data_IF_096222875649
#
_entry.id   IF_096222875649
#
_cell.length_a   1.000
_cell.length_b   1.000
_cell.length_c   1.000
_cell.angle_alpha   90.00
_cell.angle_beta   90.00
_cell.angle_gamma   90.00
#
_symmetry.space_group_name_H-M   'P 1'
#
loop_
_entity.id
_entity.type
_entity.pdbx_description
1 polymer ?
#
# COMPACT_ATOMS: atom_id res chain seq x y z
N UNK A 1 38.61 -44.97 -24.98
CA UNK A 1 37.52 -44.65 -25.33
C UNK A 1 36.62 -44.19 -24.04
N UNK A 2 37.62 -42.53 -23.93
CA UNK A 2 36.61 -41.85 -22.68
C UNK A 2 36.50 -40.68 -22.90
N UNK A 3 35.22 -40.27 -22.72
CA UNK A 3 34.21 -39.23 -23.07
C UNK A 3 34.73 -37.73 -22.25
N UNK A 4 34.99 -37.15 -22.73
CA UNK A 4 35.42 -35.88 -21.84
C UNK A 4 33.99 -35.20 -21.48
N UNK A 5 33.74 -34.74 -20.72
CA UNK A 5 32.62 -33.62 -19.94
C UNK A 5 33.48 -32.68 -20.88
N UNK A 6 31.96 -32.30 -21.04
CA UNK A 6 32.88 -30.56 -22.01
C UNK A 6 32.29 -29.61 -20.85
N UNK A 7 33.27 -28.47 -20.53
CA UNK A 7 33.11 -27.51 -19.63
C UNK A 7 31.78 -26.83 -19.31
N UNK A 8 31.19 -26.67 -18.15
CA UNK A 8 29.92 -25.95 -18.37
C UNK A 8 30.47 -24.83 -18.30
N UNK A 9 29.45 -24.25 -18.99
CA UNK A 9 30.40 -22.54 -19.22
C UNK A 9 29.53 -21.60 -17.65
N UNK A 10 29.77 -21.59 -17.46
CA UNK A 10 30.09 -20.97 -15.89
C UNK A 10 30.12 -19.06 -16.31
N UNK A 11 29.09 -18.94 -16.39
CA UNK A 11 28.34 -17.57 -16.66
C UNK A 11 29.13 -16.34 -15.73
N UNK A 12 29.87 -15.82 -16.01
CA UNK A 12 30.45 -15.16 -14.88
C UNK A 12 29.44 -13.70 -14.41
N UNK A 13 29.17 -13.65 -13.10
CA UNK A 13 28.13 -12.62 -12.42
C UNK A 13 28.72 -11.67 -13.22
N UNK A 14 27.82 -10.76 -13.65
CA UNK A 14 28.08 -8.98 -14.35
C UNK A 14 28.84 -8.20 -13.26
N UNK A 15 30.09 -8.21 -13.06
CA UNK A 15 31.01 -7.60 -12.21
C UNK A 15 30.68 -5.89 -12.19
N UNK A 16 30.03 -5.58 -12.93
CA UNK A 16 30.38 -3.78 -13.09
C UNK A 16 28.97 -2.99 -13.07
N UNK A 17 27.23 -4.03 -12.32
CA UNK A 17 26.27 -3.19 -12.02
C UNK A 17 25.85 -2.96 -10.64
N UNK A 18 25.87 -2.05 -10.14
CA UNK A 18 24.98 -2.11 -8.78
C UNK A 18 23.57 -3.38 -8.44
N UNK A 19 23.91 -3.17 -7.37
CA UNK A 19 22.67 -4.87 -7.21
C UNK A 19 21.39 -4.35 -7.27
N UNK A 20 21.02 -2.76 -6.85
CA UNK A 20 19.85 -2.32 -7.33
C UNK A 20 19.65 -1.97 -8.54
N UNK A 21 20.41 -1.90 -9.82
CA UNK A 21 19.78 -2.33 -11.08
C UNK A 21 20.01 -3.38 -11.81
N UNK A 22 20.34 -4.28 -11.13
CA UNK A 22 19.77 -5.82 -11.54
C UNK A 22 18.59 -6.54 -10.92
N UNK A 23 18.19 -5.78 -10.00
CA UNK A 23 16.90 -6.20 -8.79
C UNK A 23 15.91 -5.56 -9.93
N UNK A 24 15.86 -4.35 -10.18
CA UNK A 24 15.11 -3.27 -11.04
C UNK A 24 14.94 -4.22 -12.49
N UNK A 25 16.28 -4.74 -13.24
CA UNK A 25 15.93 -5.17 -14.72
C UNK A 25 15.35 -6.88 -14.31
N UNK A 26 15.10 -7.61 -13.02
CA UNK A 26 14.76 -8.56 -12.97
C UNK A 26 13.22 -8.31 -12.31
N UNK A 27 13.01 -7.68 -12.27
CA UNK A 27 11.76 -7.06 -11.74
C UNK A 27 10.48 -6.30 -12.80
N UNK A 28 11.42 -5.84 -13.45
CA UNK A 28 10.92 -5.38 -14.94
C UNK A 28 10.45 -6.36 -16.00
N UNK A 29 11.29 -7.79 -15.87
CA UNK A 29 10.99 -9.28 -16.58
C UNK A 29 9.78 -9.74 -15.92
N UNK A 30 9.42 -9.31 -14.96
CA UNK A 30 8.39 -10.14 -14.16
C UNK A 30 6.98 -9.59 -14.73
N UNK A 31 6.41 -10.73 -15.01
CA UNK A 31 4.86 -9.97 -16.00
C UNK A 31 3.89 -9.95 -14.69
N UNK A 32 3.71 -10.21 -13.79
CA UNK A 32 2.61 -9.36 -13.06
C UNK A 32 2.97 -7.96 -12.31
N UNK A 33 4.66 -8.20 -11.87
CA UNK A 33 5.19 -6.73 -11.68
C UNK A 33 4.78 -5.94 -12.88
N UNK A 34 4.87 -6.31 -14.21
CA UNK A 34 4.26 -4.85 -15.09
C UNK A 34 3.15 -4.70 -15.58
N UNK A 35 2.25 -5.82 -15.32
CA UNK A 35 1.16 -5.61 -15.34
C UNK A 35 0.38 -4.56 -14.64
N UNK A 36 1.12 -5.12 -13.12
CA UNK A 36 0.57 -4.41 -11.98
C UNK A 36 1.11 -2.58 -12.15
N UNK A 37 2.28 -2.24 -12.45
CA UNK A 37 2.91 -1.12 -13.05
C UNK A 37 1.81 -0.42 -14.14
N UNK A 38 1.84 -1.02 -15.00
CA UNK A 38 1.12 -0.20 -16.19
C UNK A 38 -0.59 -0.05 -15.34
N UNK A 39 -1.21 -0.51 -14.43
CA UNK A 39 -2.22 -0.62 -13.96
C UNK A 39 -2.64 0.49 -13.20
N UNK A 40 -1.43 0.67 -12.08
CA UNK A 40 -1.49 1.87 -11.35
C UNK A 40 -1.33 3.01 -11.77
N UNK A 41 -0.20 2.99 -12.97
CA UNK A 41 0.42 4.23 -14.03
C UNK A 41 -0.75 4.83 -14.45
N UNK A 42 -1.69 4.17 -14.89
CA UNK A 42 -3.15 4.50 -15.86
C UNK A 42 -3.81 5.38 -14.53
N UNK A 43 -3.90 4.62 -13.19
CA UNK A 43 -5.04 5.40 -12.25
C UNK A 43 -4.11 6.52 -11.82
N UNK A 44 -2.84 6.31 -11.49
CA UNK A 44 -2.07 7.53 -11.01
C UNK A 44 -2.13 8.58 -12.01
N UNK A 45 -1.95 8.58 -13.31
CA UNK A 45 -2.03 9.31 -14.59
C UNK A 45 -3.40 10.12 -14.30
N UNK A 46 -4.43 8.98 -14.82
CA UNK A 46 -5.96 9.43 -14.72
C UNK A 46 -6.40 10.38 -13.34
N UNK A 47 -5.56 10.25 -12.11
CA UNK A 47 -5.78 11.28 -10.72
C UNK A 47 -5.06 12.41 -11.13
N UNK A 48 -3.77 12.38 -11.79
CA UNK A 48 -2.73 13.57 -11.90
C UNK A 48 -3.69 14.35 -12.70
N UNK A 49 -4.10 13.86 -13.94
CA UNK A 49 -4.42 14.39 -15.30
C UNK A 49 -6.04 15.29 -14.90
N UNK A 50 -6.73 14.57 -13.84
CA UNK A 50 -7.96 15.21 -13.60
C UNK A 50 -8.00 16.20 -13.84
N UNK A 51 -7.36 17.54 -12.89
CA UNK A 51 -7.64 19.01 -13.66
C UNK A 51 -7.75 19.34 -15.09
N UNK A 52 -6.94 17.99 -15.82
CA UNK A 52 -6.62 19.19 -17.46
C UNK A 52 -8.07 18.05 -18.16
N UNK A 53 -7.86 17.08 -17.81
CA UNK A 53 -9.24 15.85 -18.39
C UNK A 53 -11.00 16.19 -18.10
N UNK A 54 -10.98 16.93 -17.24
CA UNK A 54 -12.20 17.46 -16.71
C UNK A 54 -12.40 18.87 -16.69
N UNK A 55 -13.95 18.63 -16.28
CA UNK A 55 -14.55 20.58 -16.23
C UNK A 55 -13.67 21.18 -14.66
N UNK A 56 -12.85 20.74 -13.52
CA UNK A 56 -12.26 21.04 -12.69
C UNK A 56 -13.11 21.10 -11.76
N UNK A 57 -14.14 20.86 -11.50
CA UNK A 57 -15.00 21.34 -10.65
C UNK A 57 -15.97 20.07 -10.52
N UNK A 58 -15.08 18.87 -9.35
CA UNK A 58 -15.43 18.12 -8.81
C UNK A 58 -16.95 18.10 -7.52
N UNK A 59 -16.99 19.64 -7.62
CA UNK A 59 -18.75 19.68 -6.73
C UNK A 59 -19.46 20.59 -6.69
N UNK A 60 -19.32 20.86 -8.42
CA UNK A 60 -20.56 21.63 -9.14
C UNK A 60 -21.94 21.07 -8.84
N UNK A 61 -22.77 21.46 -7.87
CA UNK A 61 -23.78 20.88 -8.36
C UNK A 61 -24.64 21.56 -9.11
N UNK A 62 -25.79 20.48 -9.42
CA UNK A 62 -26.78 20.87 -10.59
C UNK A 62 -28.48 20.19 -9.78
N UNK A 63 -29.10 20.71 -9.34
CA UNK A 63 -30.50 20.02 -8.88
C UNK A 63 -31.44 19.27 -9.99
N UNK A 64 -30.95 20.35 -11.57
CA UNK A 64 -32.26 19.64 -12.91
C UNK A 64 -30.88 18.32 -13.55
N UNK A 65 -29.92 18.48 -12.89
CA UNK A 65 -29.12 17.46 -13.47
C UNK A 65 -29.02 16.06 -12.59
N UNK A 66 -29.54 16.15 -11.79
CA UNK A 66 -29.45 14.71 -10.82
C UNK A 66 -29.97 13.60 -11.53
N UNK A 67 -29.22 12.17 -11.10
CA UNK A 67 -29.42 10.98 -11.76
C UNK A 67 -29.65 10.66 -13.28
N UNK A 68 -28.62 11.85 -13.64
CA UNK A 68 -29.11 11.36 -15.51
C UNK A 68 -27.91 10.33 -15.40
N UNK A 69 -28.30 9.13 -16.47
CA UNK A 69 -27.09 7.79 -16.46
C UNK A 69 -26.35 8.38 -17.63
N UNK A 70 -25.44 7.61 -17.34
CA UNK A 70 -23.84 7.52 -18.00
C UNK A 70 -24.21 7.89 -19.66
N UNK A 71 -23.85 8.56 -20.74
CA UNK A 71 -24.04 9.32 -21.56
C UNK A 71 -22.83 10.61 -22.03
N UNK A 72 -23.11 10.54 -23.55
CA UNK A 72 -22.08 11.56 -24.34
C UNK A 72 -22.05 12.69 -23.48
N UNK A 73 -22.80 13.38 -22.61
CA UNK A 73 -22.75 14.83 -21.67
C UNK A 73 -21.99 14.64 -20.38
N UNK A 74 -22.65 13.41 -19.86
CA UNK A 74 -21.60 13.17 -18.71
C UNK A 74 -21.22 11.45 -18.85
N UNK A 75 -20.01 10.73 -18.98
CA UNK A 75 -19.33 9.74 -19.25
C UNK A 75 -19.86 8.72 -18.49
N UNK A 76 -20.03 9.33 -17.03
CA UNK A 76 -20.35 8.06 -15.84
C UNK A 76 -21.50 8.03 -15.61
N UNK A 77 -22.45 9.51 -16.17
CA UNK A 77 -23.61 9.91 -15.29
C UNK A 77 -23.45 10.80 -14.06
N UNK A 78 -24.13 11.46 -13.87
CA UNK A 78 -24.26 11.93 -12.20
C UNK A 78 -24.80 11.62 -11.09
N UNK A 79 -24.56 12.14 -10.50
CA UNK A 79 -24.98 11.49 -8.97
C UNK A 79 -26.43 12.26 -8.00
N UNK A 80 -26.19 12.13 -7.06
CA UNK A 80 -27.66 12.53 -6.23
C UNK A 80 -27.84 14.23 -6.28
N UNK A 81 -26.82 15.14 -6.10
CA UNK A 81 -26.64 16.04 -5.96
C UNK A 81 -26.31 16.88 -7.46
N UNK A 82 -26.71 16.22 -8.70
CA UNK A 82 -26.27 16.73 -10.08
C UNK A 82 -24.89 16.56 -10.45
N UNK A 83 -23.83 16.06 -9.80
CA UNK A 83 -22.42 16.43 -9.98
C UNK A 83 -22.06 15.34 -11.13
N UNK A 84 -21.13 15.78 -11.93
CA UNK A 84 -20.46 15.04 -12.62
C UNK A 84 -19.50 13.61 -12.30
N UNK A 85 -20.22 12.68 -12.40
CA UNK A 85 -18.89 11.49 -11.52
C UNK A 85 -17.87 11.13 -12.07
N UNK A 86 -17.92 11.38 -13.52
CA UNK A 86 -16.51 11.32 -14.42
C UNK A 86 -15.28 11.79 -13.45
N UNK A 87 -15.71 13.18 -13.61
CA UNK A 87 -14.46 14.17 -12.78
C UNK A 87 -14.11 13.56 -11.35
N UNK A 88 -15.72 13.41 -10.65
CA UNK A 88 -15.58 13.19 -8.91
C UNK A 88 -14.55 11.90 -9.39
N UNK A 89 -15.15 10.94 -9.81
CA UNK A 89 -13.72 9.69 -9.66
C UNK A 89 -12.41 9.93 -10.22
N UNK A 90 -12.03 10.39 -10.52
CA UNK A 90 -10.80 11.30 -11.08
C UNK A 90 -10.32 11.78 -9.85
N UNK A 91 -10.87 13.14 -9.14
CA UNK A 91 -10.40 13.49 -7.72
C UNK A 91 -10.63 12.56 -7.06
N UNK A 92 -11.58 11.34 -6.62
CA UNK A 92 -11.64 10.82 -6.05
C UNK A 92 -10.20 9.63 -5.71
N UNK A 93 -9.61 9.57 -6.89
CA UNK A 93 -8.94 8.65 -6.84
C UNK A 93 -7.48 9.41 -6.04
N UNK A 94 -7.01 10.91 -6.49
CA UNK A 94 -6.21 11.67 -5.90
C UNK A 94 -6.44 11.55 -4.08
N UNK A 95 -7.73 11.43 -3.41
CA UNK A 95 -7.85 11.08 -1.72
C UNK A 95 -7.36 9.78 -1.92
N UNK A 96 -7.79 8.74 -2.58
CA UNK A 96 -7.95 7.63 -1.90
C UNK A 96 -6.18 7.00 -1.85
N UNK A 97 -5.53 7.22 -3.25
CA UNK A 97 -4.28 7.05 -3.23
C UNK A 97 -3.60 7.78 -2.75
N UNK A 98 -3.69 8.99 -1.93
CA UNK A 98 -3.22 9.53 -0.73
C UNK A 98 -3.26 8.77 0.44
N UNK A 99 -4.35 8.33 0.86
CA UNK A 99 -5.14 8.03 1.97
C UNK A 99 -3.95 6.40 2.12
N UNK A 100 -4.49 5.76 1.05
CA UNK A 100 -3.74 4.63 1.45
C UNK A 100 -2.19 4.48 0.71
N UNK A 101 -1.26 5.48 0.42
CA UNK A 101 0.28 6.10 0.58
C UNK A 101 0.54 6.07 1.94
N UNK A 102 -0.09 7.04 2.15
CA UNK A 102 -0.13 7.85 3.79
C UNK A 102 -0.33 6.68 4.67
N UNK A 103 -0.87 5.52 4.83
CA UNK A 103 -1.37 4.99 5.87
C UNK A 103 -0.10 3.67 5.62
N UNK A 104 -0.14 3.42 4.28
CA UNK A 104 1.45 2.45 4.24
C UNK A 104 2.38 2.84 4.57
N UNK A 105 2.86 3.92 4.12
CA UNK A 105 4.35 4.82 4.63
C UNK A 105 4.38 4.67 5.77
N UNK A 106 3.62 5.33 6.26
CA UNK A 106 3.51 5.85 7.91
C UNK A 106 3.61 4.29 9.29
N UNK A 107 2.56 3.60 8.41
CA UNK A 107 2.86 1.93 8.93
C UNK A 107 4.26 1.10 8.88
N UNK A 108 4.70 1.31 7.99
CA UNK A 108 6.05 1.06 7.51
C UNK A 108 7.23 1.12 8.21
N UNK A 109 7.17 2.94 8.26
CA UNK A 109 8.32 3.68 9.33
C UNK A 109 7.99 3.37 11.07
N UNK A 110 6.99 3.50 11.20
CA UNK A 110 6.64 3.16 12.53
C UNK A 110 7.00 1.83 12.98
N UNK A 111 6.60 1.02 12.26
CA UNK A 111 6.40 -0.03 12.16
C UNK A 111 7.90 -0.88 11.86
N UNK A 112 8.77 -0.28 11.10
CA UNK A 112 10.74 -0.83 11.32
C UNK A 112 10.94 -0.18 12.47
N UNK A 113 10.42 1.31 12.99
CA UNK A 113 11.10 1.14 14.38
C UNK A 113 10.66 0.48 15.50
N UNK A 114 9.58 0.66 15.77
CA UNK A 114 8.87 -0.47 16.60
C UNK A 114 10.08 -1.99 16.59
N UNK A 115 9.76 -2.24 15.20
CA UNK A 115 10.36 -3.91 15.10
C UNK A 115 11.75 -4.11 15.56
N UNK A 116 12.59 -3.00 14.67
CA UNK A 116 14.11 -2.95 15.21
C UNK A 116 14.15 -3.09 16.48
N UNK A 117 13.96 -1.86 17.20
CA UNK A 117 13.76 -1.49 18.73
C UNK A 117 13.31 -2.84 19.50
N UNK A 118 12.28 -3.33 19.29
CA UNK A 118 12.31 -4.78 20.09
C UNK A 118 13.24 -5.73 19.61
N UNK A 119 13.82 -6.10 18.49
CA UNK A 119 14.34 -7.06 17.94
C UNK A 119 15.82 -6.83 18.57
N UNK A 120 16.12 -5.86 18.55
CA UNK A 120 17.51 -5.20 19.28
C UNK A 120 18.13 -4.90 20.34
N UNK A 121 17.20 -4.69 21.08
CA UNK A 121 16.70 -4.25 22.67
C UNK A 121 15.83 -4.62 23.48
N UNK A 122 16.03 -6.32 23.85
CA UNK A 122 15.51 -7.19 24.70
C UNK A 122 14.80 -6.51 25.94
N UNK A 123 15.09 -5.00 26.68
CA UNK A 123 14.45 -5.26 27.54
C UNK A 123 12.98 -4.30 26.94
N UNK A 124 13.10 -3.68 25.79
CA UNK A 124 11.70 -3.41 24.84
C UNK A 124 10.76 -3.96 24.46
N UNK A 125 11.47 -4.77 24.05
CA UNK A 125 10.87 -6.33 23.34
C UNK A 125 8.96 -6.53 24.02
N UNK A 126 9.21 -7.25 25.26
CA UNK A 126 7.78 -7.87 25.68
C UNK A 126 6.85 -6.45 25.82
N UNK A 127 7.21 -5.73 26.44
CA UNK A 127 6.86 -4.34 26.44
C UNK A 127 6.22 -3.46 24.76
N UNK A 128 6.82 -3.49 23.99
CA UNK A 128 6.53 -3.25 22.55
C UNK A 128 5.18 -4.28 22.11
N UNK A 129 6.19 -5.64 21.50
CA UNK A 129 4.99 -6.60 21.14
C UNK A 129 3.91 -6.88 22.38
N UNK A 130 3.86 -6.62 23.57
CA UNK A 130 2.29 -6.78 23.89
C UNK A 130 1.80 -5.65 24.01
N UNK A 131 1.90 -4.18 23.39
CA UNK A 131 1.39 -3.19 22.91
C UNK A 131 0.93 -3.43 21.61
N UNK A 132 1.40 -4.05 20.37
CA UNK A 132 1.01 -4.56 19.06
C UNK A 132 0.29 -5.43 19.05
N UNK A 133 0.63 -6.34 20.15
CA UNK A 133 -0.53 -7.70 20.39
C UNK A 133 -2.07 -7.32 20.90
N UNK A 134 -1.95 -6.31 21.75
CA UNK A 134 -3.07 -5.40 22.34
C UNK A 134 -3.78 -4.62 21.19
N UNK A 135 -3.08 -4.20 20.03
CA UNK A 135 -4.12 -3.42 19.38
C UNK A 135 -4.37 -4.69 18.62
N UNK A 136 -3.48 -5.40 17.63
CA UNK A 136 -3.82 -6.88 17.22
C UNK A 136 -5.06 -7.33 17.62
N UNK A 137 -5.69 -7.53 19.09
CA UNK A 137 -6.63 -8.35 20.05
C UNK A 137 -8.21 -8.04 19.23
N UNK A 138 -8.22 -6.63 18.38
CA UNK A 138 -9.20 -5.93 18.00
C UNK A 138 -9.08 -5.98 16.35
N UNK A 139 -10.39 -6.30 15.45
CA UNK A 139 -10.42 -6.53 14.29
C UNK A 139 -10.00 -5.17 13.60
N UNK A 140 -8.87 -4.69 12.96
CA UNK A 140 -8.93 -3.77 12.30
C UNK A 140 -9.48 -3.01 12.15
N UNK A 141 -10.41 -2.90 11.41
CA UNK A 141 -12.02 -2.13 10.95
C UNK A 141 -12.57 -1.75 12.21
N UNK A 142 -12.63 -2.26 12.95
CA UNK A 142 -13.49 -1.78 14.68
C UNK A 142 -12.41 -0.67 15.55
N UNK A 143 -11.22 -1.63 15.31
CA UNK A 143 -10.49 -0.21 15.44
C UNK A 143 -10.19 0.95 15.37
N UNK A 144 -9.97 1.03 14.02
CA UNK A 144 -9.88 2.42 13.35
C UNK A 144 -11.52 2.79 13.19
N UNK A 145 -12.57 2.37 13.27
CA UNK A 145 -13.93 2.64 13.42
C UNK A 145 -13.86 4.16 14.77
N UNK A 146 -13.65 3.44 16.16
CA UNK A 146 -13.29 3.53 17.70
C UNK A 146 -12.53 4.88 17.27
N UNK A 147 -11.17 4.64 17.06
CA UNK A 147 -10.51 5.76 17.12
C UNK A 147 -10.65 7.34 15.76
N UNK A 148 -11.35 6.77 14.61
CA UNK A 148 -11.95 7.88 13.78
C UNK A 148 -12.73 8.35 14.11
N UNK A 149 -13.76 8.17 15.23
CA UNK A 149 -15.09 8.23 16.12
C UNK A 149 -14.76 9.37 16.75
N UNK A 150 -13.61 9.09 17.73
CA UNK A 150 -13.01 9.88 18.89
C UNK A 150 -12.09 10.94 18.36
N UNK A 151 -11.66 10.80 17.02
CA UNK A 151 -10.77 11.55 16.89
C UNK A 151 -11.70 12.94 16.18
N UNK A 152 -12.90 12.54 15.40
CA UNK A 152 -13.54 13.26 14.96
C UNK A 152 -13.67 13.53 13.53
N UNK A 153 -14.33 14.29 12.43
CA UNK A 153 -14.37 13.89 11.07
C UNK A 153 -13.60 14.72 10.70
N UNK A 154 -12.31 14.33 10.18
CA UNK A 154 -10.82 15.07 9.73
C UNK A 154 -10.51 13.64 8.89
N UNK A 155 -9.60 14.13 7.96
CA UNK A 155 -8.91 13.31 7.07
C UNK A 155 -7.90 12.59 7.84
N UNK A 156 -6.94 12.95 8.27
CA UNK A 156 -6.26 13.06 9.72
C UNK A 156 -6.56 11.91 10.31
N UNK A 157 -7.74 11.80 10.96
CA UNK A 157 -8.47 10.89 11.82
C UNK A 157 -8.41 9.10 11.13
N UNK A 158 -8.98 9.71 9.55
CA UNK A 158 -9.04 8.15 9.04
C UNK A 158 -7.54 7.90 9.35
N UNK A 159 -6.47 8.76 8.43
CA UNK A 159 -5.23 8.50 8.53
C UNK A 159 -4.68 7.97 9.59
N UNK A 160 -4.93 8.59 11.05
CA UNK A 160 -4.20 7.88 12.46
C UNK A 160 -4.89 6.94 12.45
N UNK A 161 -6.15 6.60 12.46
CA UNK A 161 -6.76 5.32 12.89
C UNK A 161 -6.54 3.96 11.73
N UNK A 162 -6.59 3.99 10.88
CA UNK A 162 -5.81 3.01 9.93
C UNK A 162 -4.11 2.88 9.97
N UNK A 163 -3.66 3.93 10.27
CA UNK A 163 -2.37 3.37 10.67
C UNK A 163 -2.37 3.10 11.61
N UNK A 164 -2.41 3.22 13.01
CA UNK A 164 -2.29 2.27 14.31
C UNK A 164 -3.19 0.95 13.99
N UNK A 165 -4.11 0.60 13.29
CA UNK A 165 -4.32 -0.76 12.79
C UNK A 165 -3.36 -1.80 12.07
N UNK A 166 -2.66 -0.32 11.16
CA UNK A 166 -1.99 -1.59 10.51
C UNK A 166 -0.06 -1.34 10.92
N UNK A 167 0.12 -0.53 11.91
CA UNK A 167 1.19 -0.68 12.52
C UNK A 167 2.08 -1.87 12.99
N UNK A 168 1.21 -2.82 13.60
CA UNK A 168 1.34 -4.22 14.51
C UNK A 168 2.11 -5.05 13.11
N UNK A 169 1.44 -4.88 12.25
CA UNK A 169 1.81 -6.04 11.02
C UNK A 169 3.01 -5.70 10.78
N UNK A 170 3.32 -4.72 10.24
CA UNK A 170 4.62 -3.75 9.96
C UNK A 170 5.76 -3.92 10.75
N UNK A 171 5.42 -3.99 12.21
CA UNK A 171 6.09 -4.05 13.17
C UNK A 171 6.67 -5.56 13.34
N UNK A 172 5.88 -6.09 13.27
CA UNK A 172 5.69 -8.05 13.61
C UNK A 172 6.94 -8.52 12.29
N UNK A 173 6.77 -7.99 11.39
CA UNK A 173 7.65 -8.52 9.94
C UNK A 173 8.43 -7.86 10.48
N UNK A 174 9.21 -7.01 10.58
CA UNK A 174 10.31 -6.32 10.53
C UNK A 174 11.16 -6.57 11.78
N UNK A 175 10.49 -7.35 12.91
CA UNK A 175 11.15 -7.60 13.99
C UNK A 175 11.85 -9.55 13.81
N UNK A 176 10.74 -9.74 13.01
CA UNK A 176 11.21 -11.51 12.71
C UNK A 176 12.11 -11.28 11.69
N UNK A 177 12.13 -10.17 11.10
CA UNK A 177 13.60 -10.41 9.56
C UNK A 177 14.98 -10.04 10.80
N UNK A 178 14.29 -8.60 11.44
CA UNK A 178 15.72 -8.28 12.21
C UNK A 178 16.04 -9.52 13.28
N UNK A 179 15.50 -10.11 14.07
CA UNK A 179 15.63 -11.28 15.09
C UNK A 179 16.83 -12.12 14.45
N UNK A 180 16.81 -12.48 13.18
CA UNK A 180 16.80 -13.29 12.21
C UNK A 180 18.77 -13.09 12.12
N UNK A 181 18.31 -11.54 11.75
CA UNK A 181 19.84 -10.88 10.77
C UNK A 181 20.43 -10.55 12.09
N UNK A 182 20.17 -10.77 13.26
CA UNK A 182 20.90 -10.21 14.16
C UNK A 182 21.92 -11.37 14.59
N UNK A 183 21.15 -12.76 14.42
CA UNK A 183 22.09 -14.05 15.23
C UNK A 183 23.05 -14.27 13.10
N UNK A 184 23.46 -13.05 12.48
CA UNK A 184 24.27 -13.71 11.64
C UNK A 184 26.01 -13.38 11.59
N UNK A 185 26.67 -14.18 11.02
CA UNK A 185 28.00 -14.00 11.18
C UNK A 185 28.87 -12.73 10.96
N UNK A 186 28.17 -11.73 9.75
CA UNK A 186 28.91 -10.74 9.56
C UNK A 186 28.49 -9.84 10.77
N UNK A 187 26.87 -9.81 11.04
CA UNK A 187 26.83 -9.05 12.51
C UNK A 187 27.90 -9.13 13.70
N UNK A 188 28.07 -9.72 13.97
CA UNK A 188 28.42 -10.56 14.75
C UNK A 188 30.19 -10.35 14.40
N UNK A 189 30.94 -10.25 13.67
CA UNK A 189 32.15 -9.79 12.94
C UNK A 189 32.03 -8.22 13.14
N UNK A 190 31.05 -7.54 12.62
CA UNK A 190 30.92 -6.48 13.12
C UNK A 190 30.77 -5.99 14.22
N UNK A 191 30.30 -6.05 15.15
CA UNK A 191 30.18 -6.42 16.83
C UNK A 191 31.65 -6.38 17.59
N UNK A 192 32.54 -7.72 16.97
CA UNK A 192 33.44 -7.73 16.75
C UNK A 192 34.97 -6.52 17.01
N UNK A 193 34.45 -5.77 15.45
CA UNK A 193 35.04 -4.30 14.88
C UNK A 193 34.95 -3.26 15.59
N UNK A 194 33.81 -3.34 16.61
CA UNK A 194 34.02 -2.10 17.65
C UNK A 194 32.52 -1.09 17.07
N UNK A 195 31.81 -2.03 15.89
CA UNK A 195 30.97 -1.00 15.22
C UNK A 195 29.82 -0.80 16.45
N UNK A 196 29.70 0.60 16.17
CA UNK A 196 28.73 1.05 17.13
C UNK A 196 27.09 0.08 17.06
N UNK A 197 26.05 -0.01 17.77
CA UNK A 197 25.09 -0.61 17.40
C UNK A 197 24.02 0.56 15.99
N UNK A 198 24.03 1.70 16.03
CA UNK A 198 23.56 2.35 15.44
C UNK A 198 24.19 2.34 13.77
N UNK A 199 25.46 2.21 14.00
CA UNK A 199 25.85 1.89 12.87
C UNK A 199 25.58 0.30 12.24
N UNK A 200 25.52 -0.83 12.79
CA UNK A 200 25.32 -1.89 12.66
C UNK A 200 23.43 -1.75 11.93
N UNK A 201 22.75 -1.32 12.85
CA UNK A 201 20.94 -1.08 12.46
C UNK A 201 21.37 -0.67 11.38
N UNK A 202 21.63 0.76 10.85
CA UNK A 202 21.28 1.10 9.73
C UNK A 202 21.86 1.00 8.36
N UNK A 203 23.41 0.16 8.68
CA UNK A 203 23.84 -0.59 7.61
C UNK A 203 24.24 -2.42 6.99
N UNK A 204 23.37 -2.71 8.18
CA UNK A 204 23.34 -4.43 8.11
C UNK A 204 21.85 -4.80 8.42
N UNK A 205 21.06 -3.95 9.57
CA UNK A 205 19.61 -4.76 9.62
C UNK A 205 18.82 -3.87 8.63
N UNK A 206 18.12 -2.76 8.50
CA UNK A 206 17.49 -2.02 7.69
C UNK A 206 17.45 -1.97 6.74
N UNK A 207 18.80 -1.65 5.99
CA UNK A 207 18.50 -2.52 4.43
C UNK A 207 17.97 -3.93 4.32
N UNK A 208 18.65 -4.93 4.94
CA UNK A 208 18.16 -6.18 4.55
C UNK A 208 16.75 -6.32 5.20
N UNK A 209 15.69 -5.55 6.35
CA UNK A 209 14.97 -5.50 6.49
C UNK A 209 13.53 -4.91 5.72
N UNK A 210 14.25 -4.22 4.65
CA UNK A 210 12.97 -3.35 3.36
C UNK A 210 12.81 -4.52 2.40
N UNK A 211 13.36 -5.23 2.43
CA UNK A 211 13.12 -6.40 1.07
C UNK A 211 11.48 -6.88 1.83
N UNK A 212 11.21 -7.61 2.84
CA UNK A 212 10.05 -8.14 3.07
C UNK A 212 9.00 -6.80 3.80
N UNK A 213 9.90 -5.74 4.15
CA UNK A 213 9.00 -4.33 4.48
C UNK A 213 8.23 -3.82 3.12
N UNK A 214 9.03 -3.47 2.11
CA UNK A 214 8.50 -3.53 0.84
C UNK A 214 7.09 -4.11 0.37
N UNK A 215 7.24 -5.57 0.30
CA UNK A 215 6.05 -6.68 0.33
C UNK A 215 5.27 -6.30 1.35
N UNK A 216 5.35 -6.22 2.50
CA UNK A 216 4.44 -5.77 3.55
C UNK A 216 3.71 -4.57 3.04
N UNK A 217 4.35 -3.43 2.47
CA UNK A 217 3.92 -2.10 2.06
C UNK A 217 2.62 -2.36 1.36
N UNK A 218 3.27 -3.25 0.24
CA UNK A 218 1.94 -2.92 -1.27
C UNK A 218 0.53 -4.20 -0.54
N UNK A 219 0.71 -4.39 0.43
CA UNK A 219 -0.48 -4.97 1.14
C UNK A 219 -1.47 -4.55 2.04
N UNK A 220 -0.13 -3.52 2.51
CA UNK A 220 -0.87 -2.28 4.03
C UNK A 220 -1.69 -1.38 3.10
N UNK A 221 -1.10 -1.03 1.52
CA UNK A 221 -1.46 0.11 1.17
C UNK A 221 -3.04 -0.63 0.39
N UNK A 222 -3.01 -1.47 -0.42
CA UNK A 222 -4.11 -2.37 -0.96
C UNK A 222 -5.44 -1.87 0.53
N UNK A 223 -5.15 -2.83 1.50
CA UNK A 223 -6.01 -3.00 2.65
C UNK A 223 -6.42 -1.41 3.29
N UNK A 224 -5.70 -0.71 3.34
CA UNK A 224 -5.75 0.85 3.48
C UNK A 224 -6.85 1.65 2.69
N UNK A 225 -6.71 1.09 1.32
CA UNK A 225 -7.64 2.00 0.73
C UNK A 225 -9.32 1.06 0.52
N UNK A 226 -9.37 -0.27 0.94
CA UNK A 226 -10.37 -0.92 1.38
C UNK A 226 -11.25 -0.33 2.37
N UNK A 227 -10.12 -0.65 3.70
CA UNK A 227 -11.03 -0.18 4.72
C UNK A 227 -11.29 1.77 5.14
N UNK A 228 -10.58 2.25 4.01
CA UNK A 228 -10.76 3.59 3.80
C UNK A 228 -12.60 3.52 3.37
N UNK A 229 -12.62 2.45 2.15
CA UNK A 229 -14.17 2.63 1.58
C UNK A 229 -15.07 1.92 2.41
N UNK A 230 -14.72 1.19 3.51
CA UNK A 230 -15.37 0.74 4.36
C UNK A 230 -16.01 1.74 5.35
N UNK A 231 -15.05 2.25 5.68
CA UNK A 231 -15.33 3.28 6.77
C UNK A 231 -15.98 4.64 6.17
N UNK A 232 -15.75 4.76 5.03
CA UNK A 232 -16.25 6.16 4.20
C UNK A 232 -18.29 5.32 4.06
N UNK A 233 -18.29 3.76 3.41
CA UNK A 233 -19.34 3.37 3.93
C UNK A 233 -20.38 3.22 5.16
N UNK A 234 -19.57 3.11 5.84
CA UNK A 234 -19.98 3.62 7.46
C UNK A 234 -20.45 4.83 7.76
N UNK A 235 -20.19 5.73 7.26
CA UNK A 235 -20.52 7.07 7.60
C UNK A 235 -19.67 8.10 8.47
N UNK A 236 -17.96 6.90 8.56
CA UNK A 236 -16.96 7.75 9.64
C UNK A 236 -16.06 7.99 8.23
N UNK A 237 -16.16 7.75 7.23
CA UNK A 237 -14.50 8.05 6.54
C UNK A 237 -14.68 9.69 6.11
N UNK A 238 -13.85 10.17 4.64
CA UNK A 238 -13.71 11.30 4.53
C UNK A 238 -15.08 12.56 4.17
N UNK A 239 -14.60 13.46 5.24
CA UNK A 239 -15.75 14.03 5.01
C UNK A 239 -16.05 15.19 4.48
N UNK A 240 -17.09 15.82 3.28
CA UNK A 240 -17.16 16.88 2.53
C UNK A 240 -16.51 17.82 2.18
N UNK A 241 -15.43 18.50 1.49
CA UNK A 241 -15.95 19.14 0.60
C UNK A 241 -14.92 17.55 -0.43
N UNK A 242 -14.11 17.25 0.12
CA UNK A 242 -13.75 15.84 -0.21
C UNK A 242 -14.54 14.64 -0.76
N UNK A 243 -13.62 14.28 -1.97
CA UNK A 243 -14.19 12.79 -2.51
C UNK A 243 -12.91 12.20 -2.48
N UNK A 244 -13.38 11.13 -1.69
CA UNK A 244 -12.39 9.68 -2.09
C UNK A 244 -13.86 8.38 -3.00
N UNK A 245 -13.27 7.38 -3.34
CA UNK A 245 -13.98 6.76 -3.95
C UNK A 245 -14.71 5.50 -2.87
N UNK A 246 -14.47 5.69 -1.68
CA UNK A 246 -15.51 5.85 -0.40
C UNK A 246 -16.53 6.19 -0.39
N UNK A 247 -16.20 6.99 -0.08
CA UNK A 247 -17.67 8.28 0.00
C UNK A 247 -18.55 7.98 -1.49
N UNK A 248 -17.83 7.93 -2.51
CA UNK A 248 -18.65 8.15 -3.93
C UNK A 248 -19.26 7.20 -3.42
N UNK A 249 -18.85 5.67 -3.25
CA UNK A 249 -19.80 4.33 -3.01
C UNK A 249 -20.83 4.74 -1.98
N UNK A 250 -20.40 5.07 -0.69
CA UNK A 250 -21.34 5.32 0.09
C UNK A 250 -22.19 6.18 -0.22
N UNK A 251 -22.56 7.12 -0.73
CA UNK A 251 -23.61 7.81 -1.54
C UNK A 251 -24.42 7.38 -2.64
N UNK A 252 -23.88 6.69 -3.35
CA UNK A 252 -24.71 5.49 -3.92
C UNK A 252 -25.30 4.57 -3.61
N UNK A 253 -25.16 3.88 -2.10
CA UNK A 253 -25.92 2.78 -1.96
C UNK A 253 -27.68 3.19 -1.81
N UNK A 254 -28.08 4.28 -0.92
CA UNK A 254 -29.23 4.60 -1.55
C UNK A 254 -30.23 4.76 -2.55
N UNK A 255 -29.42 4.82 -3.63
CA UNK A 255 -29.66 4.82 -4.87
C UNK A 255 -29.43 3.45 -5.85
N UNK A 256 -29.62 2.85 -4.88
CA UNK A 256 -28.27 1.43 -5.91
C UNK A 256 -29.11 1.06 -7.20
N UNK A 257 -30.89 1.13 -6.95
CA UNK A 257 -31.74 0.42 -7.98
C UNK A 257 -31.92 1.57 -8.93
N UNK A 258 -31.94 3.04 -9.06
CA UNK A 258 -31.98 3.68 -9.61
C UNK A 258 -31.00 4.42 -10.44
N UNK A 259 -29.75 3.87 -9.60
CA UNK A 259 -28.68 4.90 -10.32
C UNK A 259 -27.08 4.55 -9.81
N UNK A 260 -26.92 3.16 -10.20
CA UNK A 260 -26.38 2.18 -10.29
C UNK A 260 -24.87 2.38 -10.19
N UNK A 261 -24.96 3.35 -11.31
CA UNK A 261 -23.68 3.71 -11.67
C UNK A 261 -22.31 4.79 -10.79
N UNK A 262 -23.71 5.15 -10.01
CA UNK A 262 -23.13 5.83 -8.85
C UNK A 262 -21.88 5.13 -7.88
N UNK A 263 -22.23 4.04 -7.45
CA UNK A 263 -21.06 2.64 -7.39
C UNK A 263 -20.42 2.18 -8.17
N UNK A 264 -20.79 1.80 -9.19
CA UNK A 264 -20.39 0.69 -10.48
C UNK A 264 -18.51 1.45 -10.76
N UNK A 265 -18.79 2.62 -10.80
CA UNK A 265 -17.58 3.51 -11.28
C UNK A 265 -16.45 3.49 -10.51
N UNK A 266 -16.43 4.15 -9.20
CA UNK A 266 -15.90 3.96 -8.33
C UNK A 266 -15.63 2.47 -7.44
N UNK A 267 -16.09 1.57 -7.63
CA UNK A 267 -15.74 0.30 -6.97
C UNK A 267 -14.75 -0.16 -8.06
N UNK A 268 -14.85 -0.45 -9.58
CA UNK A 268 -14.13 -0.22 -10.79
C UNK A 268 -12.74 -0.20 -10.40
N UNK A 269 -12.91 1.52 -10.10
CA UNK A 269 -11.34 2.42 -10.01
C UNK A 269 -10.87 1.60 -7.89
N UNK A 270 -11.59 1.49 -7.10
CA UNK A 270 -10.80 0.82 -6.18
C UNK A 270 -10.68 -0.62 -6.38
N UNK A 271 -10.79 -1.57 -7.09
CA UNK A 271 -10.46 -3.01 -7.87
C UNK A 271 -9.64 -3.03 -8.61
N UNK A 272 -9.44 -2.45 -9.49
CA UNK A 272 -8.58 -1.63 -10.26
C UNK A 272 -7.16 -1.51 -9.48
N UNK A 273 -7.37 -0.92 -8.73
CA UNK A 273 -5.78 -0.08 -7.91
C UNK A 273 -5.66 -1.11 -6.84
N UNK A 274 -6.54 -1.60 -6.23
CA UNK A 274 -5.58 -2.72 -5.79
C UNK A 274 -5.31 -4.11 -6.61
N UNK A 275 -5.94 -4.66 -7.16
CA UNK A 275 -5.13 -5.23 -8.18
C UNK A 275 -4.15 -5.36 -8.56
N UNK A 276 -3.52 -3.51 -8.87
CA UNK A 276 -2.56 -3.35 -9.51
C UNK A 276 -1.30 -3.37 -8.57
N UNK A 277 -1.58 -2.84 -7.30
CA UNK A 277 -0.58 -2.92 -6.33
C UNK A 277 -0.80 -4.77 -5.85
N UNK A 278 -1.63 -5.14 -5.84
CA UNK A 278 -1.32 -6.93 -5.22
C UNK A 278 -0.18 -7.73 -5.98
N UNK A 279 -0.23 -7.01 -7.50
CA UNK A 279 0.43 -7.73 -8.44
C UNK A 279 2.31 -7.26 -8.53
N UNK A 280 2.21 -5.83 -8.37
CA UNK A 280 3.21 -5.21 -8.21
C UNK A 280 4.02 -6.19 -6.80
N UNK A 281 2.97 -5.79 -5.70
CA UNK A 281 3.62 -6.89 -4.39
C UNK A 281 4.26 -8.12 -4.75
N UNK A 282 3.15 -8.89 -5.86
CA UNK A 282 3.63 -10.52 -5.53
C UNK A 282 4.99 -10.66 -6.69
N UNK A 283 5.28 -9.75 -7.72
CA UNK A 283 6.14 -9.41 -8.59
C UNK A 283 7.78 -9.37 -7.54
N UNK A 284 7.26 -8.18 -6.68
CA UNK A 284 8.47 -7.67 -5.31
C UNK A 284 8.40 -8.89 -4.92
N UNK A 285 7.85 -9.84 -4.10
CA UNK A 285 8.39 -10.86 -3.43
C UNK A 285 8.91 -11.86 -4.13
N UNK A 286 8.18 -12.51 -5.43
CA UNK A 286 8.95 -13.39 -6.21
C UNK A 286 10.38 -12.79 -6.76
N UNK A 287 10.72 -11.39 -6.75
CA UNK A 287 12.12 -11.13 -6.72
C UNK A 287 13.04 -11.09 -5.62
N UNK A 288 12.65 -10.63 -4.73
CA UNK A 288 12.92 -10.43 -3.61
C UNK A 288 13.04 -11.72 -2.72
N UNK A 289 12.67 -13.01 -2.82
CA UNK A 289 12.42 -14.24 -2.02
C UNK A 289 13.85 -14.96 -2.32
N UNK A 290 15.11 -14.93 -1.60
CA UNK A 290 16.44 -15.61 -1.89
C UNK A 290 16.46 -16.85 -2.22
N UNK A 291 15.25 -17.69 -2.14
CA UNK A 291 14.97 -19.11 -1.77
C UNK A 291 14.76 -19.57 -3.51
N UNK A 292 14.47 -19.12 -4.57
CA UNK A 292 14.57 -19.00 -5.57
C UNK A 292 15.53 -18.83 -6.35
N UNK A 293 16.97 -18.51 -6.05
CA UNK A 293 18.19 -18.55 -6.20
C UNK A 293 18.89 -19.79 -5.81
N UNK A 294 18.22 -21.23 -5.23
CA UNK A 294 19.10 -21.96 -5.07
C UNK A 294 18.19 -23.05 -5.52
N UNK A 295 16.96 -23.19 -6.70
CA UNK A 295 16.96 -24.18 -7.53
C UNK A 295 17.45 -24.22 -9.33
N UNK A 296 18.21 -23.25 -9.18
CA UNK A 296 18.49 -22.69 -10.62
C UNK A 296 20.06 -22.78 -10.79
#
# INVERSE_FOLDING_TARGET
>A
MTELASPTSFSMPDIGKSPVVLTARRLMRHRSFRIGLVLLLIVVLAAVLAPWITNGKPNATSVRMRFQPPGLEHLFGTDNFGRDLWTRVLYGAQVSLWIGLTVAVLSAILGAIIGIAAAWYRRFDTLLMRVMDALMAFPAILLAIGISAALGPHLSSVIIALTSAYIPRCARIVRASALVLRETDYVDAARLAGASDLRIITRHILPNCLAPLLVTLTFVFAYAILAEATLSFLGIGTPPPHASWGSIVAQGRDYSVDAWWIMLFPGIAITISALAINLIGDGLRDVLDPRLKMEG
#
